data_IF_579434389747
#
_entry.id   IF_579434389747
#
_cell.length_a   1.000
_cell.length_b   1.000
_cell.length_c   1.000
_cell.angle_alpha   90.00
_cell.angle_beta   90.00
_cell.angle_gamma   90.00
#
_symmetry.space_group_name_H-M   'P 1'
#
loop_
_entity.id
_entity.type
_entity.pdbx_description
1 polymer ?
#
# COMPACT_ATOMS: atom_id res chain seq x y z
N UNK A 1 -9.94 -8.78 7.62
CA UNK A 1 -9.36 -7.92 6.67
C UNK A 1 -9.46 -6.57 7.37
N UNK A 2 -8.60 -5.42 7.59
CA UNK A 2 -9.06 -4.21 8.65
C UNK A 2 -9.28 -3.10 7.37
N UNK A 3 -10.22 -2.56 7.62
CA UNK A 3 -9.89 -1.43 6.65
C UNK A 3 -9.26 0.04 7.37
N UNK A 4 -7.80 0.43 7.41
CA UNK A 4 -7.15 1.39 7.17
C UNK A 4 -6.29 1.72 5.82
N UNK A 5 -7.34 3.14 5.46
CA UNK A 5 -6.83 3.09 3.83
C UNK A 5 -5.30 4.43 4.02
N UNK A 6 -4.77 4.95 5.51
CA UNK A 6 -3.51 5.25 5.10
C UNK A 6 -2.51 4.45 6.74
N UNK A 7 -2.90 3.69 6.94
CA UNK A 7 -2.30 2.57 7.94
C UNK A 7 -2.02 3.06 9.18
N UNK A 8 -1.56 4.60 8.79
CA UNK A 8 -1.60 5.21 10.52
C UNK A 8 -3.10 6.11 10.86
N UNK A 9 -3.09 6.46 11.87
CA UNK A 9 -4.76 7.05 12.22
C UNK A 9 -4.92 8.23 11.70
N UNK A 10 -5.97 8.18 11.08
CA UNK A 10 -6.29 8.98 10.13
C UNK A 10 -8.11 9.42 11.00
N UNK A 11 -8.03 10.60 10.82
CA UNK A 11 -9.78 11.18 10.64
C UNK A 11 -10.23 12.29 9.70
N UNK A 12 -11.51 12.24 9.25
CA UNK A 12 -11.76 12.97 8.57
C UNK A 12 -12.05 14.55 8.82
N UNK A 13 -11.80 15.34 8.40
CA UNK A 13 -11.50 16.48 9.46
C UNK A 13 -12.45 17.61 8.18
N UNK A 14 -12.98 17.59 6.83
CA UNK A 14 -14.01 18.22 6.42
C UNK A 14 -14.18 16.68 5.28
N UNK A 15 -15.49 16.63 5.33
CA UNK A 15 -16.14 15.68 4.16
C UNK A 15 -16.45 16.73 2.74
N UNK A 16 -16.10 17.96 2.95
CA UNK A 16 -16.53 18.71 1.61
C UNK A 16 -15.18 19.27 0.70
N UNK A 17 -14.18 19.46 1.84
CA UNK A 17 -12.68 19.68 1.96
C UNK A 17 -12.68 20.76 0.29
N UNK A 18 -11.11 20.94 -0.08
CA UNK A 18 -10.86 22.13 -0.67
C UNK A 18 -11.55 21.65 -2.45
N UNK A 19 -11.89 20.51 -2.64
CA UNK A 19 -12.23 20.06 -4.15
C UNK A 19 -13.39 19.54 -3.95
N UNK A 20 -14.28 19.19 -2.95
CA UNK A 20 -15.30 18.21 -3.13
C UNK A 20 -14.60 16.98 -3.10
N UNK A 21 -13.53 16.98 -2.44
CA UNK A 21 -12.76 15.17 -1.89
C UNK A 21 -12.25 14.73 -0.69
N UNK A 22 -12.97 15.55 0.20
CA UNK A 22 -12.41 15.33 1.39
C UNK A 22 -11.26 15.98 2.01
N UNK A 23 -11.28 16.19 3.25
CA UNK A 23 -10.07 16.55 3.78
C UNK A 23 -9.70 15.16 5.03
N UNK A 24 -8.12 15.00 5.15
CA UNK A 24 -8.17 14.04 6.26
C UNK A 24 -7.26 14.40 6.96
N UNK A 25 -7.10 14.36 8.11
CA UNK A 25 -5.83 14.58 9.14
C UNK A 25 -5.16 13.03 9.86
N UNK A 26 -3.63 12.94 8.82
CA UNK A 26 -3.25 12.05 8.89
C UNK A 26 -2.12 12.16 10.56
N UNK A 27 -2.19 11.42 11.17
CA UNK A 27 -1.46 11.52 12.55
C UNK A 27 0.02 10.38 11.77
N UNK A 28 0.96 11.15 11.82
CA UNK A 28 1.79 10.10 11.01
C UNK A 28 2.89 9.39 11.88
N UNK A 29 2.76 9.53 13.34
CA UNK A 29 3.48 9.11 14.40
C UNK A 29 2.75 8.45 15.27
N UNK A 30 1.31 8.51 14.94
CA UNK A 30 0.76 7.27 15.52
C UNK A 30 0.07 5.76 14.51
N UNK A 31 0.46 4.70 14.58
CA UNK A 31 -0.23 3.68 13.89
C UNK A 31 -1.57 3.56 14.11
N UNK A 32 -2.74 3.16 13.36
CA UNK A 32 -4.08 2.55 13.33
C UNK A 32 -4.40 1.48 14.25
N UNK A 33 -4.82 1.96 15.33
CA UNK A 33 -5.36 0.70 16.42
C UNK A 33 -6.66 0.06 15.89
N UNK A 34 -6.86 -0.26 14.93
CA UNK A 34 -7.84 -1.32 14.06
C UNK A 34 -7.06 -2.29 13.81
N UNK A 35 -5.81 -2.28 13.15
CA UNK A 35 -4.78 -3.62 13.08
C UNK A 35 -3.71 -3.50 14.11
N UNK A 36 -3.08 -2.50 14.13
CA UNK A 36 -1.92 -2.70 15.44
C UNK A 36 -2.57 -3.57 16.73
N UNK A 37 -3.62 -3.59 17.22
CA UNK A 37 -4.41 -4.48 18.66
C UNK A 37 -4.75 -5.82 17.95
N UNK A 38 -4.52 -6.48 16.94
CA UNK A 38 -4.83 -7.27 16.18
C UNK A 38 -3.74 -8.54 15.66
N UNK A 39 -2.93 -7.77 15.56
CA UNK A 39 -1.78 -8.36 14.89
C UNK A 39 -1.14 -9.45 15.12
N UNK A 40 -0.84 -9.93 16.37
CA UNK A 40 -0.42 -10.87 17.26
C UNK A 40 -1.34 -12.65 16.77
N UNK A 41 -2.49 -12.29 16.61
CA UNK A 41 -3.36 -13.18 16.38
C UNK A 41 -2.93 -13.81 14.82
N UNK A 42 -2.06 -13.42 14.12
CA UNK A 42 -2.20 -13.61 12.68
C UNK A 42 -0.25 -14.40 12.65
N UNK A 43 -0.67 -15.29 11.91
CA UNK A 43 1.03 -15.64 10.85
C UNK A 43 1.26 -14.63 9.90
N UNK A 44 0.49 -14.29 8.77
CA UNK A 44 0.76 -13.53 7.97
C UNK A 44 0.20 -12.54 8.05
N UNK A 45 0.79 -10.94 8.17
CA UNK A 45 0.02 -9.68 7.23
C UNK A 45 0.33 -9.39 6.06
N UNK A 46 -0.44 -8.89 5.49
CA UNK A 46 -0.34 -8.33 4.02
C UNK A 46 -0.45 -6.87 4.40
N UNK A 47 0.25 -5.48 4.21
CA UNK A 47 0.13 -4.35 3.95
C UNK A 47 0.26 -4.02 2.63
N UNK A 48 -0.58 -2.92 2.42
CA UNK A 48 -0.59 -1.92 0.92
C UNK A 48 -1.44 -0.74 1.56
N UNK A 49 -1.09 0.09 1.00
CA UNK A 49 -1.72 1.88 0.58
C UNK A 49 -1.87 2.18 -0.75
N UNK A 50 -2.69 3.10 -0.81
CA UNK A 50 -2.14 3.76 -2.27
C UNK A 50 -2.94 5.50 -2.58
N UNK A 51 -4.01 4.95 -3.53
CA UNK A 51 -4.90 5.86 -3.78
C UNK A 51 -5.45 7.17 -3.26
N UNK A 52 -5.57 6.54 -1.69
CA UNK A 52 -6.26 7.78 -0.66
C UNK A 52 -5.19 8.42 -0.59
N UNK A 53 -3.76 8.79 -0.54
CA UNK A 53 -2.74 9.86 -0.51
C UNK A 53 -2.49 10.25 -1.45
N UNK A 54 -3.92 10.38 -2.69
CA UNK A 54 -4.00 11.84 -3.66
C UNK A 54 -5.23 12.62 -3.19
N UNK A 55 -5.72 12.32 -2.33
CA UNK A 55 -6.78 13.18 -1.50
C UNK A 55 -6.15 14.32 -0.65
N UNK A 56 -6.60 15.60 -0.43
CA UNK A 56 -5.66 16.43 0.61
C UNK A 56 -6.11 16.16 1.79
N UNK A 57 -4.99 16.42 2.51
CA UNK A 57 -4.13 15.60 3.39
C UNK A 57 -3.46 16.63 5.12
N UNK A 58 -3.93 16.67 5.89
CA UNK A 58 -2.86 17.46 6.50
C UNK A 58 -2.60 16.27 7.65
N UNK A 59 -1.15 17.03 7.76
CA UNK A 59 -0.03 15.94 8.65
C UNK A 59 -0.07 16.39 10.19
N UNK A 60 -0.18 15.33 11.28
CA UNK A 60 0.30 16.06 12.44
C UNK A 60 0.78 15.01 13.11
N UNK A 61 2.23 15.29 13.68
CA UNK A 61 2.94 14.88 14.53
C UNK A 61 3.28 15.26 15.48
N UNK A 62 2.99 14.29 16.95
CA UNK A 62 3.02 14.56 18.14
C UNK A 62 1.31 15.80 18.89
N UNK A 63 0.37 15.66 17.64
CA UNK A 63 -0.48 16.45 17.99
C UNK A 63 -0.41 17.61 17.40
N UNK A 64 0.34 18.30 16.73
CA UNK A 64 1.02 19.45 16.35
C UNK A 64 0.51 19.33 14.70
N UNK A 65 0.27 19.93 13.96
CA UNK A 65 0.32 20.58 12.36
C UNK A 65 1.58 20.84 11.97
N UNK A 66 2.19 19.58 10.72
CA UNK A 66 3.35 19.93 10.87
C UNK A 66 3.59 20.62 9.09
N UNK A 67 2.25 20.28 8.75
CA UNK A 67 2.39 20.07 7.22
C UNK A 67 1.17 19.70 6.50
N UNK A 68 1.00 19.83 5.18
CA UNK A 68 -0.25 19.08 4.00
C UNK A 68 0.46 18.56 3.13
N UNK A 69 -1.03 18.26 2.61
CA UNK A 69 -0.41 17.90 1.01
C UNK A 69 -2.17 18.75 0.46
N UNK A 70 -2.08 19.27 -0.69
CA UNK A 70 -2.96 19.69 -1.23
C UNK A 70 -4.26 20.95 -0.42
N UNK A 71 -3.93 21.24 0.66
CA UNK A 71 -4.51 21.94 1.63
C UNK A 71 -5.19 23.08 1.49
N UNK A 72 -4.29 24.27 0.24
CA UNK A 72 -4.55 25.48 -0.05
C UNK A 72 -4.89 26.30 1.08
N UNK A 73 -3.90 26.36 2.11
CA UNK A 73 -3.89 26.98 3.35
C UNK A 73 -2.80 27.64 3.32
N UNK A 74 -3.05 28.84 3.91
CA UNK A 74 -1.93 29.62 3.74
C UNK A 74 -1.38 29.46 5.14
N UNK A 75 0.07 30.03 5.40
CA UNK A 75 1.01 29.79 6.06
C UNK A 75 1.09 27.65 6.46
N UNK A 76 0.98 26.83 5.97
CA UNK A 76 1.17 25.76 6.02
C UNK A 76 1.87 25.11 5.03
N UNK A 77 3.28 24.53 5.24
CA UNK A 77 3.83 23.89 4.32
C UNK A 77 2.93 22.52 3.54
N UNK A 78 3.33 22.77 2.60
CA UNK A 78 2.43 21.92 1.54
C UNK A 78 3.66 20.95 1.20
N UNK A 79 3.70 19.61 1.06
CA UNK A 79 4.75 19.05 1.18
C UNK A 79 4.45 17.61 -0.49
N UNK A 80 5.28 17.11 -0.61
CA UNK A 80 5.27 15.89 -2.15
C UNK A 80 3.81 15.36 -1.14
N UNK A 81 3.80 14.01 -2.05
CA UNK A 81 2.32 13.08 -1.94
C UNK A 81 3.59 12.14 -1.28
N UNK A 82 5.19 11.73 -1.74
CA UNK A 82 5.29 10.84 -0.79
C UNK A 82 5.85 11.34 0.32
N UNK A 83 5.60 12.33 0.77
CA UNK A 83 6.01 12.48 2.52
C UNK A 83 5.17 11.52 3.12
N UNK A 84 3.85 12.01 3.36
CA UNK A 84 3.01 11.51 3.76
C UNK A 84 2.88 9.79 4.08
N UNK A 85 3.22 9.49 2.62
CA UNK A 85 3.16 8.37 2.35
C UNK A 85 4.30 7.56 2.77
N UNK A 86 5.51 7.87 2.91
CA UNK A 86 6.56 7.68 3.05
C UNK A 86 6.52 7.32 5.04
N UNK A 87 5.77 8.47 5.53
CA UNK A 87 5.92 8.36 6.76
C UNK A 87 4.75 7.47 7.19
N UNK A 88 4.16 7.33 6.49
CA UNK A 88 2.83 6.20 7.09
C UNK A 88 3.25 4.67 6.84
N UNK A 89 3.84 4.80 6.02
CA UNK A 89 4.58 2.99 6.08
C UNK A 89 5.75 2.80 7.01
N UNK A 90 6.59 3.80 7.02
CA UNK A 90 7.45 3.92 8.62
C UNK A 90 7.00 3.76 9.64
N UNK A 91 6.00 4.67 9.90
CA UNK A 91 4.97 3.97 10.84
C UNK A 91 4.73 2.90 10.93
N UNK A 92 3.97 2.45 10.24
CA UNK A 92 3.31 1.31 10.07
C UNK A 92 4.27 -0.14 10.13
N UNK A 93 5.43 0.16 10.01
CA UNK A 93 6.46 -0.93 10.13
C UNK A 93 6.95 -0.78 11.04
N UNK A 94 7.56 0.37 11.66
CA UNK A 94 8.17 0.70 12.90
C UNK A 94 7.02 -0.15 14.09
N UNK A 95 5.64 0.17 13.54
CA UNK A 95 4.63 -0.71 14.88
C UNK A 95 4.61 -2.26 14.85
N UNK A 96 4.93 -2.76 13.86
CA UNK A 96 5.33 -4.13 13.32
C UNK A 96 6.15 -4.75 14.44
N UNK A 97 7.43 -3.83 13.94
CA UNK A 97 8.46 -4.13 14.99
C UNK A 97 8.25 -3.50 16.20
N UNK A 98 9.09 -3.46 17.48
CA UNK A 98 8.22 -2.96 18.21
C UNK A 98 7.21 -3.96 18.65
N UNK A 99 6.29 -4.77 18.12
CA UNK A 99 5.60 -5.77 18.90
C UNK A 99 6.50 -6.95 19.41
N UNK A 100 6.50 -7.30 20.11
CA UNK A 100 7.29 -8.33 21.33
C UNK A 100 6.76 -9.42 20.87
N UNK A 101 5.07 -9.73 20.73
CA UNK A 101 4.33 -10.96 20.69
C UNK A 101 4.25 -11.60 19.00
N UNK A 102 4.17 -10.63 18.24
CA UNK A 102 3.97 -10.92 16.64
C UNK A 102 5.17 -12.02 16.32
N UNK A 103 5.28 -12.60 15.79
CA UNK A 103 5.92 -13.82 14.99
C UNK A 103 6.01 -14.49 13.67
N UNK A 104 5.24 -13.25 13.11
CA UNK A 104 4.40 -13.67 11.53
C UNK A 104 5.48 -13.07 10.57
N UNK A 105 4.72 -13.47 9.31
CA UNK A 105 6.10 -12.97 8.34
C UNK A 105 4.71 -12.03 8.00
N UNK A 106 5.69 -10.40 7.33
CA UNK A 106 4.78 -9.48 6.72
C UNK A 106 5.17 -9.30 5.41
N UNK A 107 4.28 -9.03 4.89
CA UNK A 107 4.37 -8.72 3.05
C UNK A 107 3.99 -7.17 3.22
N UNK A 108 5.22 -6.77 2.41
CA UNK A 108 4.00 -5.61 1.64
C UNK A 108 4.01 -6.04 0.03
N UNK A 109 2.54 -5.66 0.17
CA UNK A 109 2.32 -5.42 -1.15
C UNK A 109 2.05 -3.77 -2.43
N UNK A 110 3.20 -3.94 -3.35
CA UNK A 110 3.73 -2.68 -3.51
C UNK A 110 2.14 -2.24 -4.17
N UNK A 111 2.50 -0.60 -4.02
CA UNK A 111 0.86 -0.09 -4.84
C UNK A 111 0.62 0.25 -6.02
N UNK A 112 -0.72 -0.36 -6.38
CA UNK A 112 -0.72 -0.66 -7.44
C UNK A 112 -1.39 1.04 -8.52
N UNK A 113 -0.80 0.90 -9.57
CA UNK A 113 -1.18 2.16 -9.98
C UNK A 113 -2.33 2.26 -10.99
N UNK A 114 -3.34 3.53 -11.30
CA UNK A 114 -4.64 3.30 -11.73
C UNK A 114 -3.88 4.01 -13.64
N UNK A 115 -5.22 3.61 -14.47
CA UNK A 115 -5.06 3.78 -15.61
C UNK A 115 -6.14 4.74 -16.26
N UNK A 116 -5.94 5.91 -15.54
CA UNK A 116 -6.71 6.86 -16.44
C UNK A 116 -5.82 7.26 -17.88
N UNK A 117 -6.51 7.46 -18.91
CA UNK A 117 -6.21 7.75 -19.84
C UNK A 117 -7.65 9.16 -20.48
N UNK A 118 -7.09 10.37 -21.00
CA UNK A 118 -7.73 11.13 -21.48
C UNK A 118 -8.01 12.29 -20.33
N UNK A 119 -7.84 12.16 -19.37
CA UNK A 119 -8.27 13.03 -18.05
C UNK A 119 -7.59 12.61 -17.40
N UNK A 120 -7.80 13.47 -15.74
CA UNK A 120 -7.80 12.64 -14.34
C UNK A 120 -9.15 11.98 -14.37
N UNK A 121 -9.26 11.49 -12.74
CA UNK A 121 -10.31 10.91 -12.57
C UNK A 121 -11.51 11.60 -12.42
N UNK A 122 -11.70 12.77 -12.09
CA UNK A 122 -12.72 13.63 -12.31
C UNK A 122 -12.89 14.77 -13.10
N UNK A 123 -11.71 14.76 -14.42
CA UNK A 123 -12.27 15.43 -15.72
C UNK A 123 -12.19 14.77 -16.96
N UNK A 124 -12.96 13.94 -16.81
CA UNK A 124 -13.42 12.91 -17.92
C UNK A 124 -12.15 11.88 -18.12
N UNK A 125 -11.32 11.63 -17.25
CA UNK A 125 -10.39 10.53 -17.35
C UNK A 125 -11.72 8.82 -18.01
N UNK A 126 -10.42 8.09 -18.51
CA UNK A 126 -10.84 6.97 -18.70
C UNK A 126 -9.90 5.40 -18.88
N UNK A 127 -10.61 4.39 -19.28
CA UNK A 127 -9.89 3.14 -19.10
C UNK A 127 -10.38 2.52 -20.03
N UNK A 128 -10.19 2.74 -21.20
CA UNK A 128 -10.43 1.83 -22.45
C UNK A 128 -9.98 0.86 -23.28
N UNK A 129 -9.00 0.65 -22.58
CA UNK A 129 -7.63 -0.43 -23.25
C UNK A 129 -8.15 -1.53 -22.82
N UNK A 130 -8.29 -2.45 -23.93
CA UNK A 130 -8.77 -3.96 -23.72
C UNK A 130 -7.45 -5.25 -24.17
N UNK A 131 -6.33 -4.38 -23.79
CA UNK A 131 -4.93 -5.49 -23.85
C UNK A 131 -4.16 -4.92 -23.08
N UNK A 132 -3.41 -6.14 -22.49
CA UNK A 132 -2.24 -5.77 -21.65
C UNK A 132 -1.08 -4.64 -22.49
N UNK A 133 -0.23 -4.41 -22.15
CA UNK A 133 0.46 -3.05 -22.61
C UNK A 133 1.94 -4.30 -22.69
N UNK A 134 2.28 -3.96 -23.98
CA UNK A 134 4.06 -4.57 -24.18
C UNK A 134 4.61 -3.98 -23.31
N UNK A 135 6.09 -4.40 -23.13
CA UNK A 135 7.14 -4.06 -21.70
C UNK A 135 7.65 -2.79 -22.36
N UNK A 136 7.47 -2.47 -23.43
CA UNK A 136 8.19 -1.24 -24.49
C UNK A 136 6.66 0.00 -24.21
N UNK A 137 5.67 -0.37 -23.99
CA UNK A 137 4.81 0.65 -24.08
C UNK A 137 4.36 1.54 -22.96
N UNK A 138 4.99 1.52 -22.20
CA UNK A 138 4.69 1.53 -20.51
C UNK A 138 6.01 1.68 -19.67
N UNK A 139 6.04 2.42 -18.68
CA UNK A 139 7.36 2.56 -17.43
C UNK A 139 6.63 3.42 -16.53
N UNK A 140 6.91 3.01 -15.37
CA UNK A 140 6.77 3.43 -14.29
C UNK A 140 7.47 4.93 -13.93
N UNK A 141 6.84 5.94 -13.61
CA UNK A 141 6.69 7.48 -13.90
C UNK A 141 5.77 8.19 -13.08
N UNK A 142 6.51 9.69 -12.17
CA UNK A 142 6.08 10.74 -11.84
C UNK A 142 5.69 9.84 -10.57
N UNK A 143 4.67 10.51 -9.52
CA UNK A 143 3.94 10.16 -8.86
C UNK A 143 4.10 8.54 -8.29
N UNK A 144 3.41 7.81 -9.19
CA UNK A 144 2.93 6.53 -9.12
C UNK A 144 4.81 6.10 -8.85
N UNK A 145 6.11 6.47 -9.45
CA UNK A 145 7.34 6.21 -9.31
C UNK A 145 7.88 6.40 -7.88
N UNK A 146 7.50 7.65 -7.42
CA UNK A 146 7.57 8.52 -5.73
C UNK A 146 7.20 7.45 -4.91
N UNK A 147 5.64 7.23 -5.00
CA UNK A 147 4.87 6.31 -3.98
C UNK A 147 5.66 4.91 -3.84
N UNK A 148 6.15 4.52 -5.47
CA UNK A 148 6.88 3.13 -5.30
C UNK A 148 8.15 3.01 -4.89
N UNK A 149 8.92 4.05 -4.96
CA UNK A 149 10.20 4.01 -3.72
C UNK A 149 10.03 5.03 -2.42
N UNK A 150 8.71 5.18 -2.24
CA UNK A 150 8.81 5.90 -0.88
C UNK A 150 8.41 4.55 0.10
N UNK A 151 7.38 3.57 -0.10
CA UNK A 151 7.68 2.30 -0.08
C UNK A 151 8.86 1.63 0.05
N UNK A 152 9.56 1.17 -1.29
CA UNK A 152 10.68 0.46 -0.99
C UNK A 152 11.99 0.91 -0.31
N UNK A 153 11.73 1.95 -0.16
CA UNK A 153 12.82 2.92 1.16
C UNK A 153 12.36 2.10 2.50
N UNK A 154 11.13 2.69 3.18
CA UNK A 154 10.84 2.34 4.43
C UNK A 154 11.07 0.19 4.69
N UNK A 155 10.22 -0.09 3.61
CA UNK A 155 10.32 -1.62 3.20
C UNK A 155 12.07 -2.17 3.57
N UNK A 156 12.85 -1.73 2.70
CA UNK A 156 14.27 -2.11 3.21
C UNK A 156 14.81 -2.25 4.59
N UNK A 157 14.57 -0.82 4.93
CA UNK A 157 15.02 -0.34 6.95
C UNK A 157 14.33 -1.35 7.39
N UNK A 158 12.82 -1.74 7.38
CA UNK A 158 12.14 -2.51 8.24
C UNK A 158 12.63 -4.06 7.76
N UNK A 159 12.90 -4.72 6.61
CA UNK A 159 13.59 -5.91 6.43
C UNK A 159 14.80 -6.20 7.04
N UNK A 160 15.73 -5.08 7.46
CA UNK A 160 17.24 -5.05 7.55
C UNK A 160 16.89 -4.98 9.26
N UNK A 161 15.82 -4.32 9.78
CA UNK A 161 15.71 -4.54 10.99
C UNK A 161 15.01 -5.78 11.77
N UNK A 162 14.11 -6.14 10.82
CA UNK A 162 12.95 -7.17 11.48
C UNK A 162 13.77 -8.38 10.86
N UNK A 163 15.09 -8.55 10.02
CA UNK A 163 16.04 -10.14 10.53
C UNK A 163 16.88 -10.00 11.75
N UNK A 164 16.95 -9.04 12.30
CA UNK A 164 17.63 -8.52 13.54
C UNK A 164 16.85 -9.13 14.66
N UNK A 165 15.44 -9.03 14.62
CA UNK A 165 14.04 -9.31 15.63
C UNK A 165 14.26 -10.77 15.34
N UNK A 166 14.59 -11.32 14.37
CA UNK A 166 13.89 -12.91 13.79
C UNK A 166 12.87 -13.06 12.71
N UNK A 167 11.88 -11.19 12.51
CA UNK A 167 11.11 -11.66 11.86
C UNK A 167 11.30 -11.41 9.87
N UNK A 168 10.09 -12.08 9.43
CA UNK A 168 10.23 -11.88 8.00
C UNK A 168 9.99 -10.88 7.61
N UNK A 169 10.14 -10.34 6.51
CA UNK A 169 9.79 -9.19 6.01
C UNK A 169 9.60 -9.95 4.30
N UNK A 170 8.93 -9.29 3.46
CA UNK A 170 8.78 -10.10 2.22
C UNK A 170 8.32 -8.91 0.96
N UNK A 171 8.96 -8.74 0.20
CA UNK A 171 8.14 -7.78 -1.13
C UNK A 171 7.55 -8.49 -1.87
N UNK A 172 6.05 -8.52 -2.18
CA UNK A 172 5.12 -9.01 -3.22
C UNK A 172 4.94 -7.57 -4.25
N UNK A 173 6.25 -7.35 -4.88
CA UNK A 173 6.46 -6.89 -6.16
C UNK A 173 5.29 -6.47 -7.31
N UNK A 174 4.00 -6.17 -6.59
CA UNK A 174 3.24 -5.69 -7.52
C UNK A 174 2.94 -5.17 -8.69
N UNK A 175 3.73 -4.10 -8.71
CA UNK A 175 3.40 -2.56 -9.15
C UNK A 175 3.96 -2.53 -10.31
N UNK A 176 4.86 -3.25 -11.18
CA UNK A 176 4.70 -3.23 -12.32
C UNK A 176 4.16 -4.34 -13.20
N UNK A 177 3.54 -5.56 -12.82
CA UNK A 177 2.48 -6.80 -13.02
C UNK A 177 1.34 -5.38 -13.37
N UNK A 178 1.01 -4.71 -12.40
CA UNK A 178 -0.27 -4.16 -12.74
C UNK A 178 -0.62 -3.16 -13.46
N UNK A 179 0.74 -2.75 -13.15
CA UNK A 179 0.94 -0.93 -14.41
C UNK A 179 0.76 -1.82 -15.81
N UNK A 180 1.16 -3.29 -15.89
CA UNK A 180 0.89 -3.99 -17.29
C UNK A 180 -0.66 -3.54 -17.46
N UNK A 181 -1.58 -4.00 -16.85
CA UNK A 181 -2.87 -4.53 -16.72
C UNK A 181 -3.93 -3.22 -17.10
N UNK A 182 -3.66 -2.81 -17.72
CA UNK A 182 -5.04 -1.31 -18.11
C UNK A 182 -6.39 -2.07 -18.46
N UNK A 183 -6.55 -3.30 -19.28
CA UNK A 183 -7.53 -4.03 -19.72
C UNK A 183 -8.35 -4.63 -18.21
N UNK A 184 -7.42 -4.54 -17.43
CA UNK A 184 -8.19 -4.79 -16.10
C UNK A 184 -9.16 -4.40 -15.11
N UNK A 185 -9.63 -3.15 -15.41
CA UNK A 185 -10.43 -2.35 -14.95
C UNK A 185 -11.83 -2.02 -15.68
N UNK A 186 -13.00 -1.51 -14.67
CA UNK A 186 -13.75 -2.32 -14.61
C UNK A 186 -14.55 -1.04 -15.66
N UNK A 187 -13.94 0.12 -15.71
CA UNK A 187 -14.39 1.63 -16.06
C UNK A 187 -15.79 1.88 -16.14
N UNK A 188 -16.64 2.04 -17.38
CA UNK A 188 -18.00 2.35 -16.80
C UNK A 188 -18.50 1.56 -16.12
N UNK A 189 -18.56 0.03 -16.37
CA UNK A 189 -18.79 -0.89 -15.36
C UNK A 189 -19.08 -1.36 -14.17
N UNK A 190 -18.08 -1.10 -13.45
CA UNK A 190 -17.53 -1.11 -12.22
C UNK A 190 -19.40 -0.16 -10.83
N UNK A 191 -19.90 0.18 -11.63
CA UNK A 191 -21.70 0.91 -11.08
C UNK A 191 -22.54 0.12 -11.55
N UNK A 192 -23.70 0.16 -11.02
CA UNK A 192 -24.92 0.13 -11.38
C UNK A 192 -25.00 1.56 -12.98
N UNK A 193 -25.99 1.00 -13.78
CA UNK A 193 -25.80 2.11 -14.84
C UNK A 193 -27.02 3.16 -14.82
N UNK A 194 -27.31 3.15 -13.45
CA UNK A 194 -28.41 4.61 -12.81
C UNK A 194 -27.55 5.47 -11.88
N UNK A 195 -26.70 4.63 -11.05
CA UNK A 195 -26.05 5.39 -10.42
C UNK A 195 -25.18 6.17 -10.12
N UNK A 196 -25.32 7.62 -9.53
CA UNK A 196 -25.07 8.61 -9.48
C UNK A 196 -23.90 8.89 -8.84
N UNK A 197 -22.94 8.63 -9.51
CA UNK A 197 -21.01 8.46 -8.66
C UNK A 197 -20.10 9.06 -9.49
N UNK A 198 -19.26 9.75 -8.38
CA UNK A 198 -18.41 10.75 -8.48
C UNK A 198 -17.55 10.50 -9.59
N UNK A 199 -17.05 8.93 -9.36
CA UNK A 199 -16.17 8.54 -10.06
C UNK A 199 -16.50 7.16 -11.16
N UNK A 200 -17.34 7.83 -12.33
CA UNK A 200 -18.43 7.12 -13.19
C UNK A 200 -17.47 6.10 -14.28
N UNK A 201 -16.15 6.93 -14.14
CA UNK A 201 -15.30 5.61 -14.83
C UNK A 201 -14.14 4.95 -13.71
N UNK A 202 -14.43 3.81 -13.41
CA UNK A 202 -13.68 3.35 -12.51
C UNK A 202 -12.13 2.63 -13.05
N UNK A 203 -11.15 2.88 -12.88
CA UNK A 203 -10.01 2.78 -13.31
C UNK A 203 -8.70 2.91 -12.46
N UNK A 204 -9.12 2.63 -10.85
CA UNK A 204 -8.80 2.36 -9.76
C UNK A 204 -8.93 1.03 -9.29
N UNK A 205 -10.54 0.50 -9.34
CA UNK A 205 -10.47 -1.05 -8.90
C UNK A 205 -10.67 -1.89 -10.20
N UNK A 206 -10.75 -3.33 -9.82
CA UNK A 206 -10.46 -4.26 -10.87
C UNK A 206 -11.64 -5.01 -10.78
N UNK A 207 -11.66 -5.24 -12.15
CA UNK A 207 -12.62 -6.73 -11.73
C UNK A 207 -12.68 -8.10 -11.93
N UNK A 208 -13.42 -8.94 -11.26
CA UNK A 208 -13.36 -9.86 -10.79
C UNK A 208 -14.10 -11.49 -11.93
N UNK A 209 -13.47 -12.46 -12.40
CA UNK A 209 -12.30 -12.58 -12.20
C UNK A 209 -11.52 -11.42 -13.08
N UNK A 210 -10.19 -11.32 -13.21
CA UNK A 210 -9.24 -10.07 -13.78
C UNK A 210 -7.84 -10.91 -13.27
N UNK A 211 -7.32 -9.24 -13.68
CA UNK A 211 -5.46 -9.50 -13.65
C UNK A 211 -5.00 -9.53 -11.75
N UNK A 212 -6.19 -8.95 -11.12
CA UNK A 212 -5.84 -9.52 -8.91
C UNK A 212 -5.89 -10.89 -8.91
N UNK A 213 -6.24 -11.37 -9.86
CA UNK A 213 -6.45 -13.11 -9.27
C UNK A 213 -4.76 -13.51 -8.89
N UNK A 214 -3.95 -12.63 -9.82
CA UNK A 214 -2.49 -12.93 -9.91
C UNK A 214 -1.88 -12.62 -8.54
N UNK A 215 -2.34 -11.66 -7.60
CA UNK A 215 -1.87 -11.58 -6.36
C UNK A 215 -2.15 -12.60 -5.43
N UNK A 216 -3.37 -13.54 -5.26
CA UNK A 216 -3.73 -14.66 -4.45
C UNK A 216 -2.76 -15.50 -5.19
N UNK A 217 -2.26 -16.27 -6.55
CA UNK A 217 -1.66 -16.48 -6.88
C UNK A 217 -0.06 -16.82 -6.26
N UNK A 218 0.32 -15.33 -6.62
CA UNK A 218 1.91 -14.98 -6.05
C UNK A 218 1.58 -15.29 -4.12
N UNK A 219 0.97 -14.54 -3.49
CA UNK A 219 1.03 -14.55 -2.66
C UNK A 219 0.71 -15.87 -1.82
N UNK A 220 -0.20 -17.05 -2.48
CA UNK A 220 0.05 -18.72 -1.97
C UNK A 220 1.36 -19.08 -2.31
N UNK A 221 1.98 -18.67 -3.56
CA UNK A 221 3.59 -19.41 -3.70
C UNK A 221 4.02 -18.71 -3.02
N UNK A 222 4.31 -17.68 -2.48
CA UNK A 222 5.15 -17.01 -1.37
C UNK A 222 5.23 -17.45 -0.15
N UNK A 223 4.09 -17.74 0.15
CA UNK A 223 3.70 -18.83 1.58
C UNK A 223 4.05 -20.09 2.10
N UNK A 224 3.58 -20.92 0.60
CA UNK A 224 4.33 -21.83 0.25
C UNK A 224 5.48 -21.94 0.10
N UNK A 225 6.61 -21.07 -0.29
CA UNK A 225 8.12 -21.13 0.26
C UNK A 225 8.32 -20.29 1.60
N UNK A 226 7.06 -20.28 2.51
CA UNK A 226 8.20 -19.86 3.67
C UNK A 226 8.15 -21.61 4.31
N UNK A 227 7.22 -22.25 3.93
CA UNK A 227 7.61 -23.36 4.82
C UNK A 227 8.51 -23.92 4.09
N UNK A 228 9.02 -24.20 3.04
CA UNK A 228 10.27 -24.50 2.48
C UNK A 228 11.77 -24.15 2.99
N UNK A 229 11.47 -22.95 3.25
CA UNK A 229 12.82 -22.09 4.41
C UNK A 229 12.79 -22.63 5.13
N UNK A 230 11.23 -22.92 6.04
CA UNK A 230 11.72 -22.80 7.82
C UNK A 230 12.38 -24.56 7.72
N UNK A 231 11.96 -25.18 6.83
CA UNK A 231 12.60 -26.74 6.91
C UNK A 231 14.29 -26.86 6.56
N UNK A 232 14.85 -26.02 5.55
CA UNK A 232 15.70 -25.60 5.14
C UNK A 232 16.58 -25.22 6.57
N UNK A 233 15.84 -24.20 7.30
CA UNK A 233 16.40 -23.53 8.68
C UNK A 233 16.42 -24.25 9.37
N UNK A 234 15.75 -25.53 9.92
CA UNK A 234 15.68 -26.43 10.92
C UNK A 234 16.85 -27.68 10.09
N UNK A 235 17.21 -28.06 9.02
CA UNK A 235 17.97 -28.85 8.62
C UNK A 235 19.19 -28.61 9.22
N UNK A 236 19.91 -27.23 8.81
CA UNK A 236 21.30 -26.34 8.80
C UNK A 236 21.20 -26.65 10.48
N UNK A 237 20.41 -25.73 11.43
CA UNK A 237 20.28 -25.87 12.74
C UNK A 237 20.66 -27.37 13.44
N UNK A 238 20.48 -28.22 12.91
CA UNK A 238 20.82 -30.01 13.14
C UNK A 238 21.74 -30.32 13.09
N UNK A 239 21.99 -29.89 11.69
CA UNK A 239 23.90 -30.00 11.61
C UNK A 239 24.44 -29.25 12.12
N UNK A 240 24.64 -28.31 12.10
CA UNK A 240 25.29 -27.53 13.13
C UNK A 240 25.90 -27.94 14.71
N UNK A 241 24.46 -28.17 15.18
CA UNK A 241 24.61 -28.85 16.65
C UNK A 241 25.13 -30.20 16.64
N UNK A 242 25.05 -31.27 15.75
CA UNK A 242 25.50 -32.11 15.65
C UNK A 242 27.41 -32.06 14.88
N UNK A 243 28.13 -30.81 14.86
CA UNK A 243 29.19 -30.79 14.34
C UNK A 243 29.79 -29.77 15.60
N UNK A 244 29.08 -29.43 16.54
CA UNK A 244 29.74 -28.96 18.09
C UNK A 244 29.35 -30.21 19.00
N UNK A 245 29.14 -31.58 18.76
CA UNK A 245 29.70 -32.50 19.33
C UNK A 245 29.84 -33.28 19.09
#
# INVERSE_FOLDING_TARGET
MFTSTFLVKAQENDPNGPNGNGLFGLFLDEPDETWTTKIDEFDYIVLSAGHWFFRPLMYYEKGTLTGCRFCQLPNVTDYTMAYGYRKAFHTAFKAILERENFKGVVYLRTFAPSHFEGGEWNKGGNCLRQKPYKSSEISLQGVDLDLYMAQLGEFKVAQKLGRKRGLGFRLMDMTHPILMRPDGHPSRYGHWPNENVTLYNDCVHWCLPGPIDTWNDFLLEMIKSEGVRAKEDMVLHSKERKLKS
#
